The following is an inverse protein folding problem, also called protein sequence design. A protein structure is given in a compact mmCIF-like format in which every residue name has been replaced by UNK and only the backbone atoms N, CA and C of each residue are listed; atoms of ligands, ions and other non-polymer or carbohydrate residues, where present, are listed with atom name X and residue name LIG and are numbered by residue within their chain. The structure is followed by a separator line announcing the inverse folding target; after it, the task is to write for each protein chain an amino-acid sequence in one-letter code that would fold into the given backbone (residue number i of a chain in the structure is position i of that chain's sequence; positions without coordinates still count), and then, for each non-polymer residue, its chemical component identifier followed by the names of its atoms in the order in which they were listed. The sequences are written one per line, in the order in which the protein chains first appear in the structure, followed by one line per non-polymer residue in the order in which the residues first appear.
data_IF_443419831379
#
_entry.id   IF_443419831379
#
_cell.length_a   1.000
_cell.length_b   1.000
_cell.length_c   1.000
_cell.angle_alpha   90.00
_cell.angle_beta   90.00
_cell.angle_gamma   90.00
#
_symmetry.space_group_name_H-M   'P 1'
#
loop_
_entity.id
_entity.type
_entity.pdbx_description
1 polymer ?
#
# COMPACT_ATOMS: atom_id res chain seq x y z
N UNK A 1 16.60 17.29 20.59
CA UNK A 1 15.08 16.70 19.80
C UNK A 1 15.06 15.96 18.96
N UNK A 2 14.58 14.54 19.54
CA UNK A 2 15.11 13.32 18.56
C UNK A 2 13.64 13.09 17.88
N UNK A 3 14.09 13.37 16.35
CA UNK A 3 12.80 12.59 15.30
C UNK A 3 13.26 11.24 15.20
N UNK A 4 12.07 10.16 15.92
CA UNK A 4 12.65 8.96 15.80
C UNK A 4 11.86 8.52 14.48
N UNK A 5 12.39 7.38 13.60
CA UNK A 5 12.06 6.91 12.38
C UNK A 5 11.66 5.49 12.89
N UNK A 6 10.84 4.95 11.87
CA UNK A 6 10.45 3.66 11.92
C UNK A 6 9.69 3.05 10.35
N UNK A 7 9.91 1.98 10.73
CA UNK A 7 9.63 1.09 9.44
C UNK A 7 8.67 0.09 9.62
N UNK A 8 7.60 0.15 8.69
CA UNK A 8 6.27 -0.82 8.57
C UNK A 8 6.66 -1.69 7.35
N UNK A 9 6.32 -2.88 7.33
CA UNK A 9 5.89 -4.01 6.24
C UNK A 9 4.68 -4.39 6.53
N UNK A 10 3.77 -4.37 5.26
CA UNK A 10 2.30 -4.31 4.89
C UNK A 10 2.04 -5.64 4.30
N UNK A 11 1.71 -6.52 4.80
CA UNK A 11 1.71 -7.89 4.22
C UNK A 11 0.84 -8.43 3.29
N UNK A 12 0.94 -8.48 1.88
CA UNK A 12 -0.25 -9.16 0.63
C UNK A 12 -0.44 -7.91 0.25
N UNK A 13 0.49 -6.69 0.09
CA UNK A 13 0.11 -5.57 -0.01
C UNK A 13 -0.45 -5.36 -1.35
N UNK A 14 0.23 -6.09 -2.02
CA UNK A 14 -0.22 -6.18 -3.79
C UNK A 14 -1.90 -6.33 -3.79
N UNK A 15 -2.47 -7.41 -3.21
CA UNK A 15 -3.93 -7.81 -2.84
C UNK A 15 -4.29 -7.05 -2.57
N UNK A 16 -4.27 -6.18 -1.80
CA UNK A 16 -5.02 -4.64 -1.41
C UNK A 16 -5.39 -3.90 -2.81
N UNK A 17 -4.31 -3.74 -3.68
CA UNK A 17 -4.19 -3.14 -4.98
C UNK A 17 -5.40 -3.73 -5.72
N UNK A 18 -5.81 -3.33 -6.55
CA UNK A 18 -6.87 -3.08 -7.83
C UNK A 18 -6.69 -2.70 -8.82
N UNK A 19 -6.45 -3.70 -9.93
CA UNK A 19 -6.00 -3.59 -11.18
C UNK A 19 -7.09 -3.08 -12.26
N UNK A 20 -6.49 -2.02 -12.40
CA UNK A 20 -7.61 -1.60 -13.35
C UNK A 20 -7.76 -2.37 -15.12
N UNK A 21 -6.72 -2.77 -15.16
CA UNK A 21 -6.97 -3.84 -16.42
C UNK A 21 -7.16 -5.29 -16.21
N UNK A 22 -7.88 -5.76 -17.19
CA UNK A 22 -8.31 -6.93 -17.25
C UNK A 22 -7.21 -8.18 -17.72
N UNK A 23 -6.77 -8.52 -16.94
CA UNK A 23 -5.65 -9.44 -16.56
C UNK A 23 -5.89 -11.01 -16.94
N UNK A 24 -5.47 -11.75 -17.84
CA UNK A 24 -5.97 -13.34 -17.90
C UNK A 24 -4.46 -14.24 -17.76
N UNK A 25 -4.47 -15.11 -16.82
CA UNK A 25 -3.30 -15.88 -16.64
C UNK A 25 -3.50 -17.29 -17.02
N UNK A 26 -2.71 -18.02 -17.53
CA UNK A 26 -3.02 -19.56 -17.78
C UNK A 26 -2.66 -20.11 -16.51
N UNK A 27 -3.67 -21.26 -16.29
CA UNK A 27 -3.68 -22.20 -15.29
C UNK A 27 -1.89 -22.65 -14.62
N UNK A 28 -2.16 -22.42 -13.60
CA UNK A 28 -0.72 -22.55 -13.09
C UNK A 28 -0.98 -24.42 -13.01
N UNK A 29 0.86 -24.99 -12.91
CA UNK A 29 0.88 -25.94 -12.78
C UNK A 29 0.22 -26.88 -11.72
N UNK A 30 -0.61 -27.99 -11.12
CA UNK A 30 -1.24 -28.28 -10.47
C UNK A 30 -2.24 -28.10 -9.92
N UNK A 31 -2.95 -26.62 -11.03
CA UNK A 31 -3.91 -26.26 -10.65
C UNK A 31 -5.43 -26.55 -11.61
N UNK A 32 -4.67 -26.98 -12.40
CA UNK A 32 -5.56 -27.30 -13.69
C UNK A 32 -6.94 -28.07 -13.54
N UNK A 33 -7.55 -27.01 -14.37
CA UNK A 33 -8.99 -27.99 -14.64
C UNK A 33 -8.78 -28.71 -15.58
N UNK A 34 -8.92 -30.18 -15.31
CA UNK A 34 -8.82 -31.47 -15.91
C UNK A 34 -10.17 -31.05 -17.59
N UNK A 35 -11.44 -31.09 -16.71
CA UNK A 35 -12.54 -30.66 -17.66
C UNK A 35 -12.57 -29.46 -18.74
N UNK A 36 -11.40 -28.37 -18.45
CA UNK A 36 -11.15 -27.41 -19.01
C UNK A 36 -9.85 -26.93 -19.33
N UNK A 37 -8.88 -27.80 -20.71
CA UNK A 37 -7.34 -27.22 -20.02
C UNK A 37 -7.30 -25.87 -20.96
N UNK A 38 -8.11 -25.52 -21.89
CA UNK A 38 -8.08 -24.13 -22.27
C UNK A 38 -8.21 -23.10 -21.85
N UNK A 39 -8.80 -23.32 -20.50
CA UNK A 39 -9.36 -22.17 -19.80
C UNK A 39 -7.94 -21.22 -19.32
N UNK A 40 -8.58 -20.01 -18.98
CA UNK A 40 -7.46 -18.90 -18.29
C UNK A 40 -7.58 -18.19 -17.06
N UNK A 41 -7.22 -18.07 -15.78
CA UNK A 41 -8.03 -17.50 -14.80
C UNK A 41 -8.12 -15.45 -14.60
N UNK A 42 -9.15 -14.97 -14.67
CA UNK A 42 -9.24 -13.46 -15.06
C UNK A 42 -8.61 -13.12 -13.24
N UNK A 43 -7.22 -12.58 -13.15
CA UNK A 43 -6.99 -12.01 -12.67
C UNK A 43 -7.75 -10.81 -11.51
N UNK A 44 -8.31 -11.12 -10.13
CA UNK A 44 -9.31 -9.74 -9.59
C UNK A 44 -8.25 -9.04 -8.65
N UNK A 45 -7.09 -9.24 -8.08
CA UNK A 45 -6.43 -8.97 -6.98
C UNK A 45 -4.75 -8.52 -7.97
N UNK A 46 -4.23 -7.09 -7.34
CA UNK A 46 -2.82 -7.34 -8.13
C UNK A 46 -1.77 -8.72 -7.47
N UNK A 47 -1.20 -9.03 -8.09
CA UNK A 47 -0.40 -10.37 -7.88
C UNK A 47 0.75 -9.55 -8.22
N UNK A 48 1.91 -9.93 -7.10
CA UNK A 48 2.95 -9.66 -7.23
C UNK A 48 3.87 -9.33 -8.49
N UNK A 49 3.79 -10.51 -9.54
CA UNK A 49 4.26 -11.10 -10.76
C UNK A 49 4.03 -9.60 -11.69
N UNK A 50 3.25 -9.14 -11.54
CA UNK A 50 2.40 -8.59 -12.33
C UNK A 50 2.90 -6.80 -12.38
N UNK A 51 3.73 -6.87 -13.64
CA UNK A 51 4.29 -4.90 -13.43
C UNK A 51 2.91 -3.75 -12.65
N UNK A 52 1.84 -4.14 -13.07
CA UNK A 52 0.73 -2.84 -12.66
C UNK A 52 0.43 -3.19 -10.91
N UNK A 53 1.06 -4.04 -10.08
CA UNK A 53 0.59 -4.40 -8.57
C UNK A 53 1.25 -3.37 -8.03
N UNK A 54 2.95 -2.78 -8.18
CA UNK A 54 3.02 -1.56 -7.26
C UNK A 54 2.31 -0.40 -7.51
N UNK A 55 2.08 -0.37 -8.32
CA UNK A 55 1.31 1.00 -8.81
C UNK A 55 -0.52 0.85 -8.08
N UNK A 56 -1.04 -0.35 -8.62
CA UNK A 56 -2.23 -0.44 -7.79
C UNK A 56 -2.35 -0.34 -6.33
N UNK A 57 -1.15 -0.84 -5.78
CA UNK A 57 -0.85 -0.55 -4.09
C UNK A 57 -0.89 0.29 -3.88
N UNK A 58 0.01 1.15 -4.34
CA UNK A 58 0.37 2.98 -4.01
C UNK A 58 -0.62 3.29 -4.08
N UNK A 59 -1.44 3.49 -5.18
CA UNK A 59 -2.78 4.76 -5.83
C UNK A 59 -3.65 3.88 -4.50
N UNK A 60 -3.77 3.02 -3.61
CA UNK A 60 -4.40 2.18 -3.08
C UNK A 60 -4.17 3.07 -1.66
N UNK A 61 -2.77 2.51 -1.61
CA UNK A 61 -2.70 3.64 0.44
C UNK A 61 -2.69 4.95 0.08
N UNK A 62 -2.07 6.07 -0.86
CA UNK A 62 -1.89 6.98 -1.06
C UNK A 62 -4.06 7.89 -1.22
N UNK A 63 -4.30 7.03 -1.44
CA UNK A 63 -5.71 7.89 -1.63
C UNK A 63 -6.25 7.01 -0.06
N UNK A 64 -5.83 6.40 0.28
CA UNK A 64 -6.64 5.92 1.71
C UNK A 64 -6.32 6.87 2.97
N UNK A 65 -4.56 7.29 2.95
CA UNK A 65 -3.72 8.40 3.68
C UNK A 65 -4.51 9.73 3.18
N UNK A 66 -4.71 10.08 2.18
CA UNK A 66 -5.49 11.37 2.02
C UNK A 66 -6.74 11.51 2.21
N UNK A 67 -7.57 10.78 2.22
CA UNK A 67 -8.90 10.35 2.83
C UNK A 67 -8.49 10.46 4.65
N UNK A 68 -7.64 10.28 5.38
CA UNK A 68 -7.45 10.29 6.25
C UNK A 68 -6.58 11.74 6.85
N UNK A 69 -6.76 12.87 5.99
CA UNK A 69 -6.63 14.23 6.30
C UNK A 69 -4.52 13.86 5.96
N UNK A 70 -3.98 13.06 5.53
CA UNK A 70 -2.42 13.80 5.05
C UNK A 70 -2.44 14.42 3.57
N UNK A 71 -1.49 15.33 3.61
CA UNK A 71 -0.96 16.37 2.56
C UNK A 71 0.20 15.52 1.98
N UNK A 72 0.03 15.04 0.10
CA UNK A 72 1.15 14.90 -0.50
C UNK A 72 2.18 15.46 -0.46
N UNK A 73 3.26 15.35 -0.78
CA UNK A 73 4.33 16.08 -0.65
C UNK A 73 4.19 16.81 -2.31
N UNK A 74 4.65 17.75 -2.52
CA UNK A 74 4.39 18.98 -3.47
C UNK A 74 5.59 18.08 -4.72
N UNK A 75 6.76 18.03 -4.17
CA UNK A 75 8.16 17.60 -5.35
C UNK A 75 8.25 16.20 -4.61
N UNK A 76 7.96 15.06 -3.88
CA UNK A 76 8.35 13.66 -3.73
C UNK A 76 6.45 13.41 -3.54
N UNK A 77 6.02 12.57 -4.56
CA UNK A 77 4.58 12.12 -4.26
C UNK A 77 4.33 11.31 -3.40
N UNK A 78 5.69 10.86 -3.10
CA UNK A 78 5.82 9.16 -2.02
C UNK A 78 5.73 10.04 -0.75
N UNK A 79 6.35 11.28 -0.61
CA UNK A 79 6.33 12.02 0.96
C UNK A 79 4.84 12.31 1.28
N UNK A 80 4.05 11.84 2.48
CA UNK A 80 2.50 12.70 2.93
C UNK A 80 2.96 12.85 4.20
N UNK A 81 3.03 13.51 4.37
CA UNK A 81 2.77 15.10 5.62
C UNK A 81 1.11 15.10 6.40
N UNK A 82 1.21 14.86 8.04
CA UNK A 82 0.24 15.45 8.75
C UNK A 82 0.55 16.28 9.61
N UNK A 83 0.07 17.19 9.68
CA UNK A 83 0.52 18.34 10.84
C UNK A 83 -0.88 18.43 12.04
N UNK A 84 -0.65 18.16 13.55
CA UNK A 84 -1.89 18.05 14.33
C UNK A 84 -1.37 18.98 15.59
N UNK A 85 -1.71 19.68 15.92
CA UNK A 85 -1.67 20.41 17.18
C UNK A 85 -0.21 21.13 17.43
N UNK A 86 0.63 21.29 16.45
CA UNK A 86 1.75 21.99 16.55
C UNK A 86 3.11 21.10 16.40
N UNK A 87 2.51 19.23 16.25
CA UNK A 87 3.47 17.93 16.00
C UNK A 87 3.23 17.76 14.33
N UNK A 88 4.10 16.57 14.01
CA UNK A 88 4.06 16.45 12.52
C UNK A 88 4.38 14.93 12.24
N UNK A 89 3.66 13.91 11.43
CA UNK A 89 4.06 12.75 11.74
C UNK A 89 4.33 12.78 9.68
N UNK A 90 5.33 12.48 9.34
CA UNK A 90 5.85 12.25 7.65
C UNK A 90 5.70 10.51 7.97
N UNK A 91 5.61 10.37 6.57
CA UNK A 91 5.21 9.21 6.04
C UNK A 91 5.45 9.12 4.71
N UNK A 92 6.50 8.11 4.30
CA UNK A 92 7.67 7.76 3.53
C UNK A 92 7.04 5.97 2.63
N UNK A 93 6.73 6.14 1.51
CA UNK A 93 6.46 4.80 0.78
C UNK A 93 7.49 4.90 -0.30
N UNK A 94 7.91 3.43 -0.21
CA UNK A 94 8.91 2.98 -1.10
C UNK A 94 8.52 1.81 -1.34
N UNK A 95 7.38 1.25 -2.41
CA UNK A 95 6.89 0.22 -3.24
C UNK A 95 6.32 -0.41 -2.29
N UNK A 96 6.64 -1.23 -1.34
CA UNK A 96 6.28 -2.11 -0.41
C UNK A 96 6.30 -1.61 1.27
N UNK A 97 7.47 -1.07 1.05
CA UNK A 97 8.10 -0.38 2.77
C UNK A 97 7.55 1.01 2.73
N UNK A 98 7.22 0.84 3.86
CA UNK A 98 6.27 2.01 4.61
C UNK A 98 7.55 2.99 5.79
N UNK A 99 8.15 3.70 5.56
CA UNK A 99 8.51 4.68 6.86
C UNK A 99 8.31 5.86 6.97
N UNK A 100 8.14 5.69 8.41
CA UNK A 100 7.24 7.03 8.95
C UNK A 100 7.93 7.11 9.94
N UNK A 101 7.94 9.07 10.47
CA UNK A 101 8.38 9.31 11.38
C UNK A 101 7.40 10.58 12.12
N UNK A 102 7.42 10.88 13.72
CA UNK A 102 6.45 11.61 14.32
C UNK A 102 7.22 12.26 15.33
N UNK A 103 6.71 13.89 15.52
CA UNK A 103 7.44 14.13 16.87
C UNK A 103 6.90 13.53 17.76
N UNK A 104 5.80 13.27 17.35
CA UNK A 104 4.88 12.83 18.87
C UNK A 104 4.47 11.45 19.50
N UNK A 105 4.61 10.99 19.92
CA UNK A 105 4.08 9.18 20.16
C UNK A 105 2.95 8.91 20.40
N UNK A 106 1.96 9.74 20.77
CA UNK A 106 0.48 9.60 20.26
C UNK A 106 0.23 9.69 18.58
N UNK A 107 0.65 10.82 17.86
CA UNK A 107 0.52 10.58 16.68
C UNK A 107 0.85 9.23 15.81
N UNK A 108 2.32 8.61 16.15
CA UNK A 108 2.66 7.78 16.11
C UNK A 108 1.54 6.17 15.69
N UNK A 109 1.11 5.97 17.38
CA UNK A 109 0.20 5.36 17.64
C UNK A 109 -1.06 5.37 17.01
N UNK A 110 -1.44 6.89 16.88
CA UNK A 110 -2.73 6.79 15.63
C UNK A 110 -2.37 5.93 14.88
N UNK A 111 -1.18 6.36 13.84
CA UNK A 111 -0.88 5.31 12.50
C UNK A 111 -0.74 4.28 12.49
N UNK A 112 -0.25 3.99 13.66
CA UNK A 112 0.08 2.31 13.31
C UNK A 112 -1.35 1.67 13.63
N UNK A 113 -2.42 2.41 14.52
CA UNK A 113 -3.60 1.97 14.37
C UNK A 113 -4.07 1.90 12.81
N UNK A 114 -4.31 3.18 12.46
CA UNK A 114 -5.18 3.90 11.23
C UNK A 114 -4.25 2.98 10.30
N UNK A 115 -3.17 2.19 9.97
CA UNK A 115 -2.92 1.40 8.89
C UNK A 115 -3.30 -0.30 9.06
N UNK A 116 -3.17 -1.08 10.59
CA UNK A 116 -3.96 -2.18 10.91
C UNK A 116 -5.58 -2.38 10.90
N UNK A 117 -6.19 -1.10 10.74
CA UNK A 117 -7.43 -1.09 10.47
C UNK A 117 -8.01 -0.98 9.25
N UNK A 118 -7.16 -1.07 8.25
CA UNK A 118 -7.39 -1.26 6.60
C UNK A 118 -6.14 -1.91 6.31
N UNK A 119 -5.14 -2.25 6.70
CA UNK A 119 -4.01 -3.68 6.42
C UNK A 119 -3.40 -3.96 6.84
#
# INVERSE_FOLDING_TARGET
MGFMVYQMDVKGEFLYGTIKEIVYVCQTLGFEDPDHPDKVYKVVKALYSLHQAPGAWYETLATYLLENGFQRGIIDQTLFIKKQKGHILLVQIYVDDIIFGATNRDLRRSFEKLMKDKF
#
